data_IF_602088891837
#
_entry.id   IF_602088891837
#
_cell.length_a   1.000
_cell.length_b   1.000
_cell.length_c   1.000
_cell.angle_alpha   90.00
_cell.angle_beta   90.00
_cell.angle_gamma   90.00
#
_symmetry.space_group_name_H-M   'P 1'
#
loop_
_entity.id
_entity.type
_entity.pdbx_description
1 polymer ?
#
# COMPACT_ATOMS: atom_id res chain seq x y z
N UNK A 1 6.98 28.81 26.28
CA UNK A 1 7.50 27.21 26.46
C UNK A 1 7.43 26.80 28.05
N UNK A 2 6.61 25.48 28.03
CA UNK A 2 6.54 25.47 29.48
C UNK A 2 7.67 24.87 29.72
N UNK A 3 8.37 25.21 31.15
CA UNK A 3 9.48 24.50 31.59
C UNK A 3 9.78 22.83 31.84
N UNK A 4 9.50 22.20 31.27
CA UNK A 4 9.59 20.71 31.66
C UNK A 4 10.60 20.06 32.92
N UNK A 5 10.21 20.09 34.18
CA UNK A 5 10.53 19.96 35.37
C UNK A 5 10.97 18.52 35.89
N UNK A 6 10.44 17.37 35.72
CA UNK A 6 10.31 16.21 35.41
C UNK A 6 10.31 15.06 34.00
N UNK A 7 10.88 13.62 34.72
CA UNK A 7 10.70 12.74 33.32
C UNK A 7 9.24 12.42 33.15
N UNK A 8 8.38 12.32 33.95
CA UNK A 8 7.10 12.33 34.12
C UNK A 8 6.64 13.34 32.81
N UNK A 9 6.19 14.23 33.65
CA UNK A 9 6.01 15.59 32.43
C UNK A 9 6.35 15.35 31.20
N UNK A 10 7.72 15.05 30.72
CA UNK A 10 7.85 14.66 29.88
C UNK A 10 7.63 13.79 28.89
N UNK A 11 7.75 12.52 29.49
CA UNK A 11 7.26 11.36 28.67
C UNK A 11 5.40 11.49 28.65
N UNK A 12 4.95 12.33 29.32
CA UNK A 12 3.02 12.34 28.90
C UNK A 12 3.31 13.82 27.78
N UNK A 13 4.09 14.54 27.67
CA UNK A 13 4.60 15.63 26.90
C UNK A 13 4.74 15.08 25.43
N UNK A 14 5.57 13.93 25.44
CA UNK A 14 5.50 13.57 24.23
C UNK A 14 4.74 12.79 23.52
N UNK A 15 4.22 11.85 24.30
CA UNK A 15 3.20 11.25 24.39
C UNK A 15 2.02 11.83 23.38
N UNK A 16 1.29 12.61 24.67
CA UNK A 16 0.24 13.50 23.66
C UNK A 16 0.35 14.22 22.55
N UNK A 17 1.93 14.69 22.25
CA UNK A 17 2.33 15.32 20.82
C UNK A 17 2.02 14.33 20.12
N UNK A 18 2.97 12.89 20.36
CA UNK A 18 2.39 12.09 18.96
C UNK A 18 0.97 11.66 18.92
N UNK A 19 0.42 11.80 19.88
CA UNK A 19 -0.76 10.38 19.92
C UNK A 19 -2.08 11.99 18.82
N UNK A 20 -1.50 13.41 18.94
CA UNK A 20 -2.44 14.19 18.42
C UNK A 20 -1.65 14.49 17.02
N UNK A 21 -0.85 13.92 16.62
CA UNK A 21 -0.09 14.30 15.84
C UNK A 21 -0.32 13.80 14.40
N UNK A 22 -1.10 14.84 13.19
CA UNK A 22 -2.04 14.00 11.79
C UNK A 22 -0.19 13.88 11.54
N UNK A 23 -0.43 12.57 10.71
CA UNK A 23 0.64 12.27 9.17
C UNK A 23 0.50 11.86 7.75
N UNK A 24 1.50 12.71 7.11
CA UNK A 24 1.08 12.26 5.63
C UNK A 24 1.59 11.13 5.57
N UNK A 25 1.00 9.91 5.35
CA UNK A 25 1.74 9.04 5.02
C UNK A 25 2.70 8.73 3.34
N UNK A 26 4.38 9.03 3.76
CA UNK A 26 4.54 8.72 1.76
C UNK A 26 4.98 7.12 1.63
N UNK A 27 4.80 6.57 2.00
CA UNK A 27 5.04 5.13 1.59
C UNK A 27 4.43 4.38 2.50
N UNK A 28 3.20 4.29 0.72
CA UNK A 28 1.89 3.35 1.24
C UNK A 28 1.68 1.97 0.13
N UNK A 29 1.36 0.95 0.30
CA UNK A 29 0.71 -0.09 -0.61
C UNK A 29 -1.06 0.22 -0.95
N UNK A 30 -1.67 1.10 -0.08
CA UNK A 30 -2.91 1.75 -0.34
C UNK A 30 -3.10 2.37 -2.05
N UNK A 31 -4.36 1.98 -2.91
CA UNK A 31 -4.49 2.78 -4.06
C UNK A 31 -6.13 3.59 -3.56
N UNK A 32 -6.41 4.54 -4.17
CA UNK A 32 -7.57 4.88 -4.29
C UNK A 32 -8.89 4.28 -5.03
N UNK A 33 -9.95 4.22 -4.29
CA UNK A 33 -10.98 3.64 -5.12
C UNK A 33 -10.90 3.48 -6.78
N UNK A 34 -11.12 4.46 -7.18
CA UNK A 34 -10.61 4.94 -8.40
C UNK A 34 -9.58 3.66 -9.36
N UNK A 35 -8.78 2.93 -8.70
CA UNK A 35 -7.87 2.02 -8.77
C UNK A 35 -8.35 0.94 -8.58
N UNK A 36 -9.93 0.60 -8.24
CA UNK A 36 -10.57 -0.49 -8.83
C UNK A 36 -10.06 -1.67 -7.91
N UNK A 37 -9.21 -2.94 -8.98
CA UNK A 37 -9.16 -4.41 -8.21
C UNK A 37 -7.75 -3.92 -8.00
N UNK A 38 -6.99 -2.90 -7.86
CA UNK A 38 -5.55 -2.44 -6.87
C UNK A 38 -5.83 -2.17 -5.57
N UNK A 39 -7.27 -1.66 -5.57
CA UNK A 39 -7.58 -1.55 -3.89
C UNK A 39 -7.64 -2.81 -3.59
N UNK A 40 -6.81 -3.35 -2.64
CA UNK A 40 -6.86 -4.67 -1.72
C UNK A 40 -7.86 -4.09 -0.84
N UNK A 41 -9.39 -5.15 -0.76
CA UNK A 41 -10.15 -4.60 -0.02
C UNK A 41 -10.61 -6.13 0.88
N UNK A 42 -10.84 -6.02 2.10
CA UNK A 42 -11.42 -7.02 3.06
C UNK A 42 -10.57 -7.53 3.87
N UNK A 43 -10.65 -8.38 5.14
CA UNK A 43 -10.03 -9.33 6.01
C UNK A 43 -9.18 -10.27 5.30
N UNK A 44 -9.55 -10.83 4.07
CA UNK A 44 -8.49 -12.04 3.31
C UNK A 44 -7.73 -11.53 2.19
N UNK A 45 -7.44 -10.16 1.91
CA UNK A 45 -6.33 -9.14 1.87
C UNK A 45 -5.40 -8.85 2.81
N UNK A 46 -6.22 -8.39 3.72
CA UNK A 46 -4.88 -8.05 5.09
C UNK A 46 -4.37 -9.24 5.50
N UNK A 47 -5.01 -10.17 5.61
CA UNK A 47 -4.61 -11.43 5.87
C UNK A 47 -3.41 -12.33 4.82
N UNK A 48 -3.69 -12.10 3.65
CA UNK A 48 -2.72 -12.58 2.49
C UNK A 48 -1.77 -11.54 2.09
N UNK A 49 -1.33 -10.42 2.93
CA UNK A 49 -0.42 -10.04 2.58
C UNK A 49 1.12 -10.21 2.82
N UNK A 50 1.87 -9.98 1.72
CA UNK A 50 2.74 -10.93 1.27
C UNK A 50 3.90 -11.37 2.46
N UNK A 51 3.89 -10.72 3.89
CA UNK A 51 4.68 -10.85 4.87
C UNK A 51 4.40 -12.07 5.51
N UNK A 52 2.82 -11.94 5.65
CA UNK A 52 2.05 -13.49 6.47
C UNK A 52 2.04 -14.48 5.29
N UNK A 53 2.07 -14.40 4.27
CA UNK A 53 2.70 -15.98 3.42
C UNK A 53 3.64 -15.93 3.29
N UNK A 54 4.68 -15.14 3.66
CA UNK A 54 5.80 -15.39 4.09
C UNK A 54 6.28 -16.44 5.57
N UNK A 55 5.48 -16.41 6.01
CA UNK A 55 5.70 -16.88 7.59
C UNK A 55 4.92 -17.71 7.40
N UNK A 56 4.19 -18.22 6.75
CA UNK A 56 2.94 -19.38 6.56
C UNK A 56 3.95 -20.74 6.03
N UNK A 57 4.73 -20.18 5.27
CA UNK A 57 5.79 -21.19 4.05
C UNK A 57 6.46 -21.66 5.53
N UNK A 58 6.63 -20.93 6.43
CA UNK A 58 7.91 -21.40 7.34
C UNK A 58 7.31 -21.96 8.40
N UNK A 59 6.19 -22.39 8.61
CA UNK A 59 5.52 -22.20 9.63
C UNK A 59 4.71 -23.74 9.06
N UNK A 60 3.19 -23.91 7.84
CA UNK A 60 2.80 -24.99 7.59
C UNK A 60 3.90 -25.69 6.67
N UNK A 61 3.44 -27.10 6.60
CA UNK A 61 3.79 -28.08 5.52
C UNK A 61 3.10 -27.94 4.36
N UNK A 62 2.89 -27.49 3.33
CA UNK A 62 2.30 -26.70 2.22
C UNK A 62 3.28 -26.41 1.39
N UNK A 63 3.35 -26.58 -0.10
CA UNK A 63 3.54 -26.58 -1.07
C UNK A 63 3.88 -25.07 -1.57
N UNK A 64 4.31 -24.84 -2.88
CA UNK A 64 4.08 -23.59 -3.26
C UNK A 64 3.08 -23.65 -4.08
N UNK A 65 2.89 -24.68 -4.86
CA UNK A 65 2.07 -25.09 -5.91
C UNK A 65 0.59 -25.45 -5.39
N UNK A 66 0.87 -25.73 -4.10
CA UNK A 66 -0.58 -26.05 -3.24
C UNK A 66 -1.20 -24.70 -3.05
N UNK A 67 -0.64 -24.02 -2.14
CA UNK A 67 -0.81 -22.81 -1.79
C UNK A 67 -1.61 -21.96 -2.91
N UNK A 68 -0.60 -21.82 -4.15
CA UNK A 68 -0.79 -20.79 -5.41
C UNK A 68 -2.11 -21.26 -6.30
N UNK A 69 -2.84 -22.83 -5.78
CA UNK A 69 -3.51 -23.12 -6.37
C UNK A 69 -5.02 -22.80 -5.44
N UNK A 70 -5.10 -22.17 -4.35
CA UNK A 70 -6.00 -21.91 -3.23
C UNK A 70 -6.77 -20.52 -3.96
N UNK A 71 -7.64 -20.66 -3.50
CA UNK A 71 -8.66 -19.45 -3.35
C UNK A 71 -8.23 -18.20 -2.44
N UNK A 72 -8.00 -17.11 -2.44
CA UNK A 72 -8.04 -16.02 -1.89
C UNK A 72 -8.62 -16.33 -0.22
N UNK A 73 -9.47 -16.95 -0.12
CA UNK A 73 -10.15 -17.22 1.13
C UNK A 73 -9.50 -18.10 1.92
N UNK A 74 -9.65 -19.51 0.74
CA UNK A 74 -8.54 -21.07 1.49
C UNK A 74 -7.32 -20.28 1.72
N UNK A 75 -6.24 -19.60 1.50
CA UNK A 75 -5.10 -18.75 1.69
C UNK A 75 -5.60 -17.83 2.92
N UNK A 76 -6.57 -17.12 3.19
CA UNK A 76 -6.70 -16.94 4.45
C UNK A 76 -6.91 -17.37 5.62
N UNK A 77 -7.74 -18.85 5.41
CA UNK A 77 -8.25 -19.54 6.38
C UNK A 77 -6.80 -20.51 6.40
N UNK A 78 -6.21 -20.96 6.06
CA UNK A 78 -5.02 -21.48 6.12
C UNK A 78 -3.91 -20.50 6.97
N UNK A 79 -3.56 -19.15 6.36
CA UNK A 79 -3.01 -18.22 7.32
C UNK A 79 -3.20 -18.09 8.82
N UNK A 80 -4.52 -17.98 8.64
CA UNK A 80 -5.16 -17.51 10.25
C UNK A 80 -5.20 -18.97 10.96
N UNK A 81 -5.16 -19.59 10.64
CA UNK A 81 -5.09 -21.34 11.04
C UNK A 81 -3.68 -21.38 11.81
N UNK A 82 -2.80 -21.26 10.86
CA UNK A 82 -1.54 -21.79 11.25
C UNK A 82 -1.17 -20.45 11.85
N UNK A 83 -0.89 -19.03 11.72
CA UNK A 83 -0.61 -18.12 12.39
C UNK A 83 -1.30 -17.56 13.92
N UNK A 84 -2.38 -17.52 13.60
CA UNK A 84 -2.97 -16.54 14.46
C UNK A 84 -3.99 -18.04 15.47
N UNK A 85 -4.00 -19.10 15.16
CA UNK A 85 -4.63 -20.20 16.15
C UNK A 85 -3.83 -21.08 16.51
N UNK A 86 -3.03 -21.90 15.81
CA UNK A 86 -1.87 -22.76 16.51
C UNK A 86 -0.79 -22.15 16.78
N UNK A 87 -0.25 -21.34 16.69
CA UNK A 87 0.74 -20.45 16.58
C UNK A 87 0.21 -19.21 17.75
N UNK A 88 1.15 -18.92 18.52
CA UNK A 88 1.08 -17.24 19.34
C UNK A 88 1.21 -16.01 18.01
N UNK A 89 0.90 -14.96 17.53
CA UNK A 89 0.93 -14.23 17.01
C UNK A 89 1.93 -13.19 17.31
N UNK A 90 2.91 -13.32 17.63
CA UNK A 90 3.65 -12.27 18.09
C UNK A 90 5.15 -11.77 16.67
N UNK A 91 4.55 -12.04 15.54
CA UNK A 91 5.60 -11.38 14.85
C UNK A 91 5.01 -10.21 14.59
N UNK A 92 5.78 -9.04 13.74
CA UNK A 92 5.90 -8.14 13.51
C UNK A 92 4.31 -7.62 12.95
N UNK A 93 4.11 -8.49 11.89
CA UNK A 93 3.29 -8.81 10.81
C UNK A 93 1.67 -9.16 11.47
N UNK A 94 2.18 -10.29 12.12
CA UNK A 94 1.06 -11.16 13.01
C UNK A 94 0.46 -9.81 13.84
N UNK A 95 0.79 -9.55 14.22
CA UNK A 95 0.98 -8.08 15.37
C UNK A 95 0.13 -6.92 14.85
N UNK A 96 0.21 -6.35 13.59
CA UNK A 96 0.21 -5.50 12.72
C UNK A 96 -1.43 -5.83 11.97
N UNK A 97 -1.83 -7.25 12.19
CA UNK A 97 -2.95 -7.72 11.93
C UNK A 97 -3.88 -7.48 13.43
N UNK A 98 -3.34 -8.15 14.11
CA UNK A 98 -3.92 -7.65 15.96
C UNK A 98 -4.24 -6.74 15.87
N UNK A 99 -3.32 -5.41 16.09
CA UNK A 99 -3.44 -4.16 16.38
C UNK A 99 -4.86 -3.06 15.08
N UNK A 100 -4.73 -3.55 13.63
CA UNK A 100 -5.43 -3.51 12.99
C UNK A 100 -6.99 -3.70 13.44
N UNK A 101 -7.13 -4.91 13.78
CA UNK A 101 -8.68 -5.60 14.32
C UNK A 101 -9.40 -5.32 15.32
N UNK A 102 -8.36 -4.59 16.40
CA UNK A 102 -8.59 -4.27 17.53
C UNK A 102 -8.91 -2.94 17.14
N UNK A 103 -8.35 -1.83 16.55
CA UNK A 103 -8.67 -0.70 16.45
C UNK A 103 -9.29 -0.25 15.66
N UNK A 104 -10.33 -1.22 14.71
CA UNK A 104 -11.00 -1.08 14.29
C UNK A 104 -12.83 -1.51 15.56
N UNK A 105 -12.59 -1.54 16.62
CA UNK A 105 -13.21 -2.30 17.44
C UNK A 105 -13.86 -3.64 17.60
N UNK A 106 -13.06 -4.88 16.92
CA UNK A 106 -13.56 -5.68 16.55
C UNK A 106 -13.37 -6.83 17.51
N UNK A 107 -13.56 -8.07 18.12
CA UNK A 107 -13.55 -8.75 19.35
C UNK A 107 -12.39 -9.36 18.87
N UNK A 108 -11.69 -9.77 19.03
CA UNK A 108 -10.06 -10.52 18.91
C UNK A 108 -10.40 -11.80 20.11
N UNK A 109 -11.10 -11.81 20.94
CA UNK A 109 -11.45 -12.96 21.76
C UNK A 109 -12.27 -14.20 20.71
N UNK A 110 -12.93 -13.74 20.21
CA UNK A 110 -13.82 -14.50 19.35
C UNK A 110 -12.45 -15.54 18.36
N UNK A 111 -11.63 -15.18 18.04
CA UNK A 111 -10.67 -15.57 16.92
C UNK A 111 -11.65 -16.32 15.67
N UNK A 112 -12.28 -15.68 15.32
CA UNK A 112 -13.39 -16.08 14.50
C UNK A 112 -13.25 -15.33 12.85
N UNK A 113 -12.31 -15.72 11.93
CA UNK A 113 -12.31 -15.11 10.80
C UNK A 113 -13.63 -14.99 10.04
N UNK A 114 -14.74 -15.60 10.13
CA UNK A 114 -15.89 -15.46 9.46
C UNK A 114 -16.36 -13.78 10.16
N UNK A 115 -16.28 -13.81 11.42
CA UNK A 115 -16.83 -12.68 12.11
C UNK A 115 -16.47 -11.09 11.38
N UNK A 116 -15.04 -11.38 11.21
CA UNK A 116 -14.77 -9.79 11.07
C UNK A 116 -14.32 -9.87 8.82
N UNK A 117 -15.21 -11.37 8.07
CA UNK A 117 -15.25 -11.17 7.03
C UNK A 117 -16.99 -10.32 6.90
N UNK A 118 -17.64 -10.96 8.00
CA UNK A 118 -18.98 -10.29 7.78
C UNK A 118 -18.90 -8.70 8.15
N UNK A 119 -17.81 -8.39 9.40
CA UNK A 119 -17.88 -6.89 9.44
C UNK A 119 -17.47 -6.09 8.38
N UNK A 120 -16.67 -6.35 7.37
CA UNK A 120 -15.62 -5.82 6.15
C UNK A 120 -17.31 -5.75 5.04
N UNK A 121 -17.51 -7.06 4.99
CA UNK A 121 -18.66 -7.20 3.78
C UNK A 121 -19.89 -6.37 4.35
N UNK A 122 -20.24 -5.86 5.14
CA UNK A 122 -20.95 -4.35 5.45
C UNK A 122 -20.44 -3.15 5.66
N UNK A 123 -19.31 -3.13 5.86
CA UNK A 123 -18.93 -1.67 4.50
C UNK A 123 -19.02 -1.42 3.90
N UNK A 124 -18.35 -0.21 3.03
CA UNK A 124 -18.76 0.51 2.07
C UNK A 124 -17.38 1.11 1.73
N UNK A 125 -16.24 1.14 1.23
CA UNK A 125 -15.21 1.25 0.47
C UNK A 125 -14.62 2.61 0.92
N UNK A 126 -15.67 3.48 1.00
CA UNK A 126 -15.44 5.25 0.92
C UNK A 126 -15.58 5.39 2.18
N UNK A 127 -16.89 4.44 2.79
CA UNK A 127 -16.97 5.10 4.56
C UNK A 127 -15.72 4.32 5.31
N UNK A 128 -15.08 3.04 4.94
CA UNK A 128 -14.12 2.95 5.43
C UNK A 128 -12.78 3.42 5.31
N UNK A 129 -12.61 4.25 4.39
CA UNK A 129 -11.46 4.99 4.27
C UNK A 129 -11.45 6.27 5.03
N UNK A 130 -12.43 6.76 5.77
CA UNK A 130 -12.60 7.68 6.60
C UNK A 130 -12.11 7.31 7.70
N UNK A 131 -12.59 6.15 8.12
CA UNK A 131 -12.39 5.37 9.42
C UNK A 131 -10.85 4.73 9.74
N UNK A 132 -10.63 4.39 8.50
CA UNK A 132 -8.79 3.88 8.76
C UNK A 132 -8.51 5.57 8.65
N UNK A 133 -8.36 6.56 7.98
CA UNK A 133 -7.94 7.57 8.06
C UNK A 133 -8.05 8.38 9.33
N UNK A 134 -9.04 8.29 9.91
CA UNK A 134 -9.17 8.90 11.77
C UNK A 134 -8.87 8.23 12.53
N UNK A 135 -8.43 6.86 12.78
CA UNK A 135 -8.17 5.59 13.73
C UNK A 135 -6.24 5.98 13.48
N UNK A 136 -5.86 6.00 12.10
CA UNK A 136 -4.73 5.91 11.88
C UNK A 136 -3.87 7.44 11.72
N UNK A 137 -4.91 8.44 12.25
CA UNK A 137 -4.41 10.13 12.44
C UNK A 137 -4.10 10.64 10.56
N UNK A 138 -4.19 9.89 9.45
CA UNK A 138 -3.32 10.00 8.46
C UNK A 138 -4.37 10.95 7.92
N UNK A 139 -3.63 12.05 7.27
CA UNK A 139 -4.05 13.21 6.51
C UNK A 139 -3.96 13.40 5.06
N UNK A 140 -3.09 12.54 4.52
CA UNK A 140 -3.26 12.10 3.27
C UNK A 140 -1.77 11.08 2.85
N UNK A 141 -2.06 10.38 2.17
CA UNK A 141 -1.41 9.07 1.46
C UNK A 141 -0.94 9.50 0.21
N UNK A 142 0.62 9.34 -0.36
CA UNK A 142 1.46 9.46 -1.64
C UNK A 142 1.69 7.66 -1.63
N UNK A 143 0.97 7.65 -2.78
CA UNK A 143 0.79 6.49 -3.02
C UNK A 143 1.93 6.18 -4.16
N UNK A 144 2.77 5.10 -4.57
CA UNK A 144 3.84 4.71 -5.59
C UNK A 144 3.42 4.57 -6.79
N UNK A 145 3.07 5.17 -7.65
CA UNK A 145 2.15 4.85 -9.05
C UNK A 145 3.14 4.20 -10.23
N UNK A 146 3.29 3.37 -10.67
CA UNK A 146 3.77 2.94 -11.93
C UNK A 146 2.90 3.55 -12.82
N UNK A 147 3.25 4.09 -14.24
CA UNK A 147 2.81 4.67 -15.19
C UNK A 147 2.38 3.25 -16.39
N UNK A 148 3.95 2.56 -16.54
CA UNK A 148 4.29 1.44 -17.30
C UNK A 148 3.63 0.29 -16.62
N UNK A 149 2.68 -0.08 -15.41
CA UNK A 149 2.05 -0.85 -15.42
C UNK A 149 0.63 -0.86 -15.83
N UNK A 150 0.17 -2.68 -16.49
CA UNK A 150 -1.03 -2.81 -17.19
C UNK A 150 -2.25 -2.23 -16.60
N UNK A 151 -2.40 -2.63 -15.55
CA UNK A 151 -3.97 -2.17 -14.49
C UNK A 151 -3.66 -0.60 -14.03
N UNK A 152 -2.55 -0.03 -13.94
CA UNK A 152 -2.50 1.18 -13.62
C UNK A 152 -2.76 2.53 -14.36
N UNK A 153 -1.82 1.95 -15.74
CA UNK A 153 -1.90 2.86 -17.03
C UNK A 153 -3.16 3.76 -17.71
N UNK A 154 -4.36 3.00 -17.53
CA UNK A 154 -5.59 3.48 -18.21
C UNK A 154 -6.28 3.87 -17.37
N UNK A 155 -6.11 4.05 -15.78
CA UNK A 155 -7.00 4.97 -14.86
C UNK A 155 -6.03 6.27 -15.32
N UNK A 156 -4.71 5.93 -15.20
CA UNK A 156 -4.01 7.56 -15.64
C UNK A 156 -4.18 8.30 -16.59
N UNK A 157 -4.36 7.55 -17.69
CA UNK A 157 -4.41 8.10 -19.21
C UNK A 157 -6.17 8.40 -19.16
N UNK A 158 -7.17 7.99 -18.17
CA UNK A 158 -8.14 8.53 -18.26
C UNK A 158 -8.40 10.00 -17.45
N UNK A 159 -7.53 10.38 -16.90
CA UNK A 159 -7.46 11.44 -16.11
C UNK A 159 -8.33 11.16 -14.83
N UNK A 160 -7.95 10.82 -13.86
CA UNK A 160 -8.27 10.16 -12.31
C UNK A 160 -8.69 11.04 -11.78
N UNK A 161 -9.67 11.50 -11.07
CA UNK A 161 -10.28 12.61 -10.44
C UNK A 161 -10.79 11.79 -8.52
N UNK A 162 -10.20 11.40 -8.34
CA UNK A 162 -10.07 10.48 -7.27
C UNK A 162 -9.94 11.26 -5.81
N UNK A 163 -10.32 10.78 -4.52
CA UNK A 163 -9.85 11.00 -3.54
C UNK A 163 -8.64 12.37 -3.52
N UNK A 164 -8.63 13.62 -3.38
CA UNK A 164 -7.50 14.42 -2.94
C UNK A 164 -6.64 13.94 -1.95
N UNK A 165 -7.11 13.22 -0.73
CA UNK A 165 -6.14 13.16 -0.01
C UNK A 165 -5.06 11.65 0.12
N UNK A 166 -5.95 10.84 -1.45
CA UNK A 166 -4.63 9.79 -2.41
C UNK A 166 -3.84 11.06 -3.21
N UNK A 167 -2.30 10.81 -2.97
CA UNK A 167 -1.90 11.67 -3.80
C UNK A 167 -0.72 11.01 -4.75
N UNK A 168 0.04 11.24 -5.55
CA UNK A 168 0.48 10.48 -6.56
C UNK A 168 1.81 10.67 -6.56
N UNK A 169 2.66 9.97 -6.52
CA UNK A 169 4.23 10.14 -7.12
C UNK A 169 4.69 8.78 -7.86
N UNK A 170 5.22 9.43 -8.79
CA UNK A 170 5.73 8.76 -10.03
C UNK A 170 6.71 8.14 -9.77
N UNK A 171 6.44 6.75 -9.78
CA UNK A 171 7.36 5.43 -9.84
C UNK A 171 8.26 5.37 -11.19
N UNK A 172 9.67 5.94 -11.25
CA UNK A 172 10.60 5.81 -12.44
C UNK A 172 11.72 4.70 -12.31
N UNK A 173 11.91 3.57 -11.48
CA UNK A 173 12.57 2.72 -11.46
C UNK A 173 12.87 2.06 -12.94
N UNK A 174 11.80 1.61 -13.72
CA UNK A 174 12.34 1.30 -15.09
C UNK A 174 13.39 2.08 -16.03
N UNK A 175 12.93 3.64 -15.47
CA UNK A 175 13.68 4.52 -16.20
C UNK A 175 15.29 4.64 -15.65
N UNK A 176 15.68 4.20 -14.41
CA UNK A 176 16.88 4.24 -13.59
C UNK A 176 17.29 2.90 -13.61
N UNK A 177 16.70 2.08 -13.47
CA UNK A 177 17.19 0.75 -13.09
C UNK A 177 17.46 -0.30 -14.44
N UNK A 178 16.37 -0.40 -15.67
CA UNK A 178 16.12 -1.15 -16.43
C UNK A 178 16.19 -0.27 -17.78
N UNK A 179 16.51 0.52 -17.99
CA UNK A 179 16.09 1.36 -19.08
C UNK A 179 16.58 0.63 -20.53
N UNK A 180 17.94 0.05 -20.99
CA UNK A 180 18.02 -0.90 -21.98
C UNK A 180 16.72 -1.74 -22.13
N UNK A 181 16.67 -2.59 -21.41
CA UNK A 181 15.77 -3.73 -21.08
C UNK A 181 13.98 -3.42 -21.09
N UNK A 182 13.91 -2.53 -20.47
CA UNK A 182 12.22 -2.15 -20.30
C UNK A 182 12.41 -0.65 -20.37
N UNK A 183 12.75 0.14 -19.80
CA UNK A 183 12.51 1.73 -20.29
C UNK A 183 12.01 2.18 -20.95
N UNK A 184 13.25 1.75 -22.25
CA UNK A 184 13.06 2.77 -23.60
C UNK A 184 11.61 2.12 -24.07
N UNK A 185 11.45 0.71 -24.07
CA UNK A 185 10.54 -0.17 -25.22
C UNK A 185 9.27 0.91 -24.33
N UNK A 186 8.74 0.76 -23.02
CA UNK A 186 7.74 1.58 -22.14
C UNK A 186 7.44 2.89 -22.72
N UNK A 187 8.73 3.48 -22.78
CA UNK A 187 8.71 5.17 -23.32
C UNK A 187 8.30 5.13 -24.85
N UNK A 188 8.39 4.39 -25.65
CA UNK A 188 8.19 4.14 -27.19
C UNK A 188 6.90 4.17 -26.91
N UNK A 189 6.53 2.55 -26.34
CA UNK A 189 4.93 3.07 -26.27
C UNK A 189 3.59 3.73 -26.03
N UNK A 190 4.32 5.17 -25.36
CA UNK A 190 3.64 6.51 -25.18
C UNK A 190 4.13 7.46 -26.04
N UNK A 191 4.77 7.03 -26.96
CA UNK A 191 5.36 8.18 -27.60
C UNK A 191 6.36 8.73 -27.91
N UNK A 192 7.06 8.67 -26.90
CA UNK A 192 8.53 9.17 -26.88
C UNK A 192 9.37 8.93 -27.45
N UNK A 193 10.26 9.59 -28.21
CA UNK A 193 11.34 9.01 -29.17
C UNK A 193 12.44 8.90 -28.78
N UNK A 194 12.87 7.54 -28.17
CA UNK A 194 14.05 7.24 -27.53
C UNK A 194 14.92 6.49 -28.03
N UNK A 195 16.21 5.95 -27.45
CA UNK A 195 16.92 4.88 -28.20
C UNK A 195 17.81 3.99 -26.67
N UNK A 196 18.17 3.26 -27.28
CA UNK A 196 18.92 2.41 -26.26
C UNK A 196 20.15 2.82 -25.89
N UNK A 197 20.99 4.09 -26.77
CA UNK A 197 22.34 4.66 -26.36
C UNK A 197 21.79 6.06 -25.39
N UNK A 198 20.97 6.15 -24.90
CA UNK A 198 20.90 7.30 -24.04
C UNK A 198 21.20 9.00 -24.78
N UNK A 199 21.37 9.01 -26.27
CA UNK A 199 21.28 10.32 -27.11
C UNK A 199 20.96 11.52 -26.09
N UNK A 200 21.56 12.80 -26.74
CA UNK A 200 20.96 13.80 -26.03
C UNK A 200 19.40 13.86 -26.64
N UNK A 201 18.97 13.21 -27.85
CA UNK A 201 17.60 13.30 -28.00
C UNK A 201 17.10 12.32 -27.39
N UNK A 202 16.93 10.98 -26.71
CA UNK A 202 16.74 10.48 -25.64
C UNK A 202 16.49 11.02 -24.31
N UNK A 203 17.69 11.80 -23.71
CA UNK A 203 17.83 12.28 -22.63
C UNK A 203 16.39 13.21 -22.38
N UNK A 204 16.31 14.16 -23.95
CA UNK A 204 15.53 15.37 -24.16
C UNK A 204 14.06 14.74 -23.83
N UNK A 205 13.48 13.51 -24.35
CA UNK A 205 12.21 12.94 -24.74
C UNK A 205 11.92 12.35 -23.15
N UNK A 206 13.40 11.40 -22.69
CA UNK A 206 12.80 11.26 -21.20
C UNK A 206 12.47 12.54 -19.87
N UNK A 207 13.22 13.73 -20.41
CA UNK A 207 12.68 15.08 -19.46
C UNK A 207 11.21 15.26 -20.06
N UNK A 208 11.12 15.37 -21.27
CA UNK A 208 9.51 15.21 -21.60
C UNK A 208 8.61 14.51 -20.84
N UNK A 209 8.72 13.52 -20.75
CA UNK A 209 7.91 12.47 -20.28
C UNK A 209 7.62 12.34 -18.66
N UNK A 210 9.04 12.72 -18.16
CA UNK A 210 8.95 13.40 -16.49
C UNK A 210 8.07 14.54 -16.23
N UNK A 211 8.53 15.63 -17.28
CA UNK A 211 7.74 17.21 -17.26
C UNK A 211 6.04 16.68 -17.24
N UNK A 212 5.45 16.22 -18.30
CA UNK A 212 4.05 15.90 -18.92
C UNK A 212 3.72 14.78 -17.47
N UNK A 213 4.38 14.27 -16.77
CA UNK A 213 3.68 13.26 -15.86
C UNK A 213 3.61 14.05 -14.61
N UNK A 214 4.56 14.30 -14.10
CA UNK A 214 4.67 15.61 -12.50
C UNK A 214 3.39 16.17 -12.88
N UNK A 215 3.70 16.97 -14.04
CA UNK A 215 2.51 18.44 -13.80
C UNK A 215 1.50 17.80 -14.63
N UNK A 216 0.93 16.84 -15.13
CA UNK A 216 -0.85 16.31 -15.55
C UNK A 216 -1.26 15.85 -14.46
N UNK A 217 0.02 14.27 -13.48
CA UNK A 217 -0.55 13.20 -12.45
C UNK A 217 -0.07 13.15 -11.66
N UNK A 218 1.12 12.97 -11.27
CA UNK A 218 2.03 12.50 -10.29
C UNK A 218 2.85 14.27 -9.75
N UNK A 219 1.63 14.76 -9.41
CA UNK A 219 1.95 16.17 -8.95
C UNK A 219 2.74 16.18 -7.56
N UNK A 220 3.17 15.04 -6.96
CA UNK A 220 4.25 15.03 -5.81
C UNK A 220 5.67 14.79 -6.17
N UNK A 221 5.93 14.54 -7.40
CA UNK A 221 7.07 14.54 -7.85
C UNK A 221 7.75 13.21 -8.10
N UNK A 222 8.86 12.27 -8.45
CA UNK A 222 9.30 11.19 -8.96
C UNK A 222 9.88 10.53 -8.11
N UNK A 223 9.81 9.36 -7.85
CA UNK A 223 10.35 8.26 -6.55
C UNK A 223 11.09 7.35 -7.22
N UNK A 224 11.72 6.84 -7.09
CA UNK A 224 12.57 5.07 -7.10
C UNK A 224 12.45 4.72 -5.75
N UNK A 225 12.00 3.08 -5.81
CA UNK A 225 12.10 2.22 -4.43
C UNK A 225 13.09 1.25 -4.74
#
# INVERSE_FOLDING_TARGET
MQKVINSQVLRETVIGAVESQQVTDIHTHLFSPDFGGLLLWGVDELITYHYLVAEVFRSADISYEEFWAMTKTEQADLIWQTLFIQNSPISESCRGVVTTLKELGLDLASRDLQNYREYFACQKVEDFIDIVFDVAKVKSVVMTNDPFDSMEQPIWLAGRKGDPRFRAALRIDPLLNDYVDVGCDKLSGFGYETDLDLSEKSLSEIRRFLSDWIDSKARYGACSQ
#
